data_IF_966022108068
#
_entry.id   IF_966022108068
#
_cell.length_a   1.000
_cell.length_b   1.000
_cell.length_c   1.000
_cell.angle_alpha   90.00
_cell.angle_beta   90.00
_cell.angle_gamma   90.00
#
_symmetry.space_group_name_H-M   'P 1'
#
loop_
_entity.id
_entity.type
_entity.pdbx_description
1 polymer ?
#
# COMPACT_ATOMS: atom_id res chain seq x y z
N UNK A 1 -3.30 14.54 -23.65
CA UNK A 1 -4.11 15.40 -23.33
C UNK A 1 -4.27 14.82 -21.58
N UNK A 2 -3.35 15.50 -21.14
CA UNK A 2 -3.31 14.68 -19.39
C UNK A 2 -3.98 15.42 -18.68
N UNK A 3 -4.24 16.93 -18.83
CA UNK A 3 -5.20 17.92 -17.65
C UNK A 3 -5.96 17.57 -16.55
N UNK A 4 -7.00 16.70 -17.58
CA UNK A 4 -8.17 16.62 -16.46
C UNK A 4 -7.94 15.63 -15.41
N UNK A 5 -7.40 14.99 -15.56
CA UNK A 5 -7.00 13.89 -14.27
C UNK A 5 -6.24 14.78 -12.92
N UNK A 6 -5.81 15.82 -13.01
CA UNK A 6 -4.83 16.68 -12.35
C UNK A 6 -6.12 17.79 -12.06
N UNK A 7 -7.02 18.05 -12.46
CA UNK A 7 -8.22 19.57 -11.89
C UNK A 7 -9.00 18.35 -10.95
N UNK A 8 -9.00 16.73 -11.54
CA UNK A 8 -9.52 15.98 -10.20
C UNK A 8 -9.16 15.56 -9.10
N UNK A 9 -7.65 15.49 -8.97
CA UNK A 9 -6.90 15.52 -7.56
C UNK A 9 -7.05 16.79 -6.59
N UNK A 10 -7.22 18.12 -6.99
CA UNK A 10 -7.69 19.11 -6.53
C UNK A 10 -8.99 19.03 -5.87
N UNK A 11 -10.07 18.59 -6.67
CA UNK A 11 -11.30 18.19 -5.97
C UNK A 11 -11.41 17.09 -5.10
N UNK A 12 -10.49 16.10 -5.42
CA UNK A 12 -10.38 15.22 -4.32
C UNK A 12 -9.73 15.76 -2.69
N UNK A 13 -9.13 16.85 -2.96
CA UNK A 13 -8.98 17.53 -1.78
C UNK A 13 -9.78 18.24 -0.88
N UNK A 14 -11.12 19.09 -1.14
CA UNK A 14 -11.83 19.33 -1.43
C UNK A 14 -13.18 18.10 -0.98
N UNK A 15 -13.02 16.98 -1.20
CA UNK A 15 -14.30 16.23 -0.66
C UNK A 15 -13.53 15.32 0.39
N UNK A 16 -11.99 15.80 0.92
CA UNK A 16 -11.27 15.10 1.89
C UNK A 16 -11.34 16.46 3.20
N UNK A 17 -11.31 17.61 2.88
CA UNK A 17 -11.81 18.64 3.91
C UNK A 17 -13.39 18.26 4.07
N UNK A 18 -14.25 18.30 3.50
CA UNK A 18 -15.49 18.20 3.66
C UNK A 18 -15.60 16.75 4.64
N UNK A 19 -15.18 15.28 4.06
CA UNK A 19 -15.51 14.25 4.66
C UNK A 19 -14.95 14.30 5.87
N UNK A 20 -13.51 14.71 6.33
CA UNK A 20 -12.67 14.58 7.44
C UNK A 20 -12.92 15.53 8.22
N UNK A 21 -13.79 16.79 8.20
CA UNK A 21 -13.48 18.19 8.54
C UNK A 21 -12.66 18.83 8.89
N UNK A 22 -11.86 18.97 7.57
CA UNK A 22 -10.65 19.67 7.55
C UNK A 22 -10.71 21.30 7.13
N UNK A 23 -10.89 21.98 8.26
CA UNK A 23 -10.59 23.44 7.81
C UNK A 23 -9.98 24.05 7.09
N UNK A 24 -8.86 23.66 6.81
CA UNK A 24 -7.61 24.03 5.85
C UNK A 24 -7.07 22.97 5.68
N UNK A 25 -6.40 23.62 4.30
CA UNK A 25 -5.24 22.65 3.09
C UNK A 25 -3.94 22.47 3.74
N UNK A 26 -3.51 23.32 5.34
CA UNK A 26 -2.51 22.88 5.56
C UNK A 26 -3.26 21.71 6.90
N UNK A 27 -4.30 21.68 7.41
CA UNK A 27 -4.82 19.93 7.56
C UNK A 27 -4.92 18.99 6.80
N UNK A 28 -5.28 19.18 5.87
CA UNK A 28 -4.83 18.36 4.63
C UNK A 28 -3.78 17.92 4.67
N UNK A 29 -2.46 18.61 4.11
CA UNK A 29 -1.21 18.53 4.38
C UNK A 29 -0.90 17.41 4.93
N UNK A 30 -1.32 17.74 6.74
CA UNK A 30 -0.55 16.92 7.95
C UNK A 30 -1.07 15.55 8.03
N UNK A 31 -2.67 15.99 7.68
CA UNK A 31 -3.80 14.36 7.53
C UNK A 31 -3.04 13.44 6.33
N UNK A 32 -2.74 13.86 5.15
CA UNK A 32 -1.77 13.04 4.26
C UNK A 32 -0.38 12.64 4.33
N UNK A 33 0.50 13.47 5.38
CA UNK A 33 1.49 13.79 5.90
C UNK A 33 2.62 14.10 4.66
N UNK A 34 2.40 15.17 4.08
CA UNK A 34 2.69 15.93 2.82
C UNK A 34 3.09 17.56 3.19
N UNK A 35 4.12 18.26 2.20
CA UNK A 35 3.93 19.44 2.54
C UNK A 35 2.94 20.59 1.83
N UNK A 36 2.91 21.16 2.48
CA UNK A 36 1.82 22.50 2.01
C UNK A 36 2.20 22.59 0.49
N UNK A 37 3.68 23.24 -0.08
CA UNK A 37 3.74 23.46 -1.23
C UNK A 37 3.37 21.77 -2.19
N UNK A 38 3.44 20.76 -1.49
CA UNK A 38 2.45 19.53 -2.58
C UNK A 38 1.43 19.48 -2.52
N UNK A 39 0.84 20.34 -1.20
CA UNK A 39 -0.58 20.09 -1.76
C UNK A 39 -0.97 21.69 -2.76
N UNK A 40 0.41 22.68 -2.48
CA UNK A 40 0.02 23.79 -3.50
C UNK A 40 0.23 22.94 -5.15
N UNK A 41 1.22 22.78 -5.56
CA UNK A 41 1.18 22.10 -6.53
C UNK A 41 0.01 21.01 -6.80
N UNK A 42 -0.80 20.25 -6.19
CA UNK A 42 -1.93 19.35 -6.77
C UNK A 42 -2.76 20.19 -6.82
N UNK A 43 -3.63 21.42 -6.38
CA UNK A 43 -4.36 22.24 -6.21
C UNK A 43 -4.40 22.95 -7.19
N UNK A 44 -3.30 23.33 -8.02
CA UNK A 44 -2.73 23.84 -9.28
C UNK A 44 -2.80 22.95 -10.53
N UNK A 45 -3.19 22.11 -10.23
CA UNK A 45 -2.09 20.51 -11.49
C UNK A 45 -1.01 20.63 -12.06
N UNK A 46 0.20 20.54 -11.08
CA UNK A 46 0.82 20.74 -11.42
C UNK A 46 1.96 19.03 -10.76
N UNK A 47 1.01 18.79 -9.71
CA UNK A 47 1.74 17.42 -9.38
C UNK A 47 -0.10 16.54 -8.61
N UNK A 48 0.26 15.22 -8.71
CA UNK A 48 -0.47 14.24 -8.17
C UNK A 48 -0.38 13.75 -6.95
N UNK A 49 -1.36 13.05 -6.53
CA UNK A 49 -1.24 12.19 -4.85
C UNK A 49 -0.60 10.89 -5.41
N UNK A 50 0.50 10.86 -4.57
CA UNK A 50 1.35 9.43 -4.77
C UNK A 50 0.47 8.54 -4.29
N UNK A 51 0.56 7.35 -4.39
CA UNK A 51 0.10 5.98 -4.01
C UNK A 51 0.11 5.81 -2.44
N UNK A 52 0.80 6.26 -2.05
CA UNK A 52 1.36 5.94 -0.62
C UNK A 52 -0.17 6.92 0.17
N UNK A 53 -0.51 7.95 -0.47
CA UNK A 53 -1.63 9.25 0.09
C UNK A 53 -2.76 8.75 -0.22
N UNK A 54 -2.88 7.96 -1.34
CA UNK A 54 -4.27 6.94 -1.91
C UNK A 54 -4.50 6.20 -0.62
N UNK A 55 -3.27 5.69 -0.59
CA UNK A 55 -3.77 4.29 0.33
C UNK A 55 -3.59 4.83 1.90
N UNK A 56 -2.90 6.35 2.15
CA UNK A 56 -3.67 6.64 3.50
C UNK A 56 -5.46 6.90 3.52
N UNK A 57 -6.05 7.69 2.54
CA UNK A 57 -7.21 8.00 2.09
C UNK A 57 -8.26 6.59 2.69
N UNK A 58 -7.50 5.39 1.69
CA UNK A 58 -8.65 4.54 1.54
C UNK A 58 -8.51 3.64 3.31
N UNK A 59 -7.53 3.82 3.50
CA UNK A 59 -7.23 3.67 5.33
C UNK A 59 -8.32 3.92 6.28
N UNK A 60 -8.24 5.14 5.88
CA UNK A 60 -9.00 5.84 7.44
C UNK A 60 -10.69 5.51 6.71
N UNK A 61 -10.65 5.46 5.31
CA UNK A 61 -12.49 5.42 5.14
C UNK A 61 -13.33 4.12 5.59
N UNK A 62 -11.94 2.91 6.05
CA UNK A 62 -12.05 1.68 6.09
C UNK A 62 -12.42 0.87 4.78
N UNK A 63 -11.67 1.22 3.66
CA UNK A 63 -12.32 0.70 2.37
C UNK A 63 -12.31 -1.14 2.72
N UNK A 64 -11.79 -1.47 2.84
CA UNK A 64 -11.51 -3.02 3.10
C UNK A 64 -12.19 -3.37 4.54
N UNK A 65 -13.07 -2.63 4.94
CA UNK A 65 -13.48 -3.29 6.40
C UNK A 65 -12.54 -3.30 7.58
N UNK A 66 -11.58 -3.13 7.60
CA UNK A 66 -10.67 -2.74 8.62
C UNK A 66 -9.66 -1.41 8.49
N UNK A 67 -9.55 -0.39 9.59
CA UNK A 67 -8.70 0.10 9.65
C UNK A 67 -7.15 -0.02 10.05
N UNK A 68 -6.13 0.51 10.11
CA UNK A 68 -4.80 0.16 9.84
C UNK A 68 -4.26 -0.90 9.23
N UNK A 69 -4.96 -0.98 7.63
CA UNK A 69 -4.83 -1.41 6.85
C UNK A 69 -2.76 -1.22 6.31
N UNK A 70 -2.50 0.11 6.38
CA UNK A 70 -1.30 0.68 5.64
C UNK A 70 -0.49 0.02 7.12
N UNK A 71 -0.50 0.12 8.18
CA UNK A 71 0.37 -0.87 9.24
C UNK A 71 1.01 -2.39 8.39
N UNK A 72 -0.14 -2.75 8.25
CA UNK A 72 0.03 -4.13 7.81
C UNK A 72 0.73 -3.74 6.33
N UNK A 73 1.26 -3.62 5.54
CA UNK A 73 2.07 -3.25 4.43
C UNK A 73 2.97 -3.02 5.36
N UNK A 74 3.65 -2.74 5.99
CA UNK A 74 5.09 -2.77 6.76
C UNK A 74 5.59 -3.77 6.97
N UNK A 75 7.20 -3.94 6.93
CA UNK A 75 7.85 -5.31 6.38
C UNK A 75 7.56 -6.16 7.61
N UNK A 76 7.56 -5.75 8.88
CA UNK A 76 7.81 -6.43 9.88
C UNK A 76 6.42 -7.37 9.77
N UNK A 77 5.57 -6.47 9.99
CA UNK A 77 3.91 -6.92 9.78
C UNK A 77 3.47 -8.02 9.14
N UNK A 78 4.10 -8.09 7.38
CA UNK A 78 4.23 -8.96 6.53
C UNK A 78 4.36 -9.91 7.14
N UNK A 79 5.80 -9.68 7.71
CA UNK A 79 6.78 -11.19 7.95
C UNK A 79 6.08 -12.11 9.16
N UNK A 80 5.37 -11.39 10.00
CA UNK A 80 5.00 -11.89 11.18
C UNK A 80 3.22 -12.35 10.69
N UNK A 81 2.78 -11.92 10.10
CA UNK A 81 1.78 -12.46 9.33
C UNK A 81 1.96 -13.98 8.53
N UNK A 82 3.01 -13.74 7.42
CA UNK A 82 3.31 -14.91 6.73
C UNK A 82 3.69 -16.14 7.85
N UNK A 83 4.60 -15.78 8.38
CA UNK A 83 5.11 -16.62 9.48
C UNK A 83 3.60 -17.51 10.33
N UNK A 84 2.61 -16.35 10.47
CA UNK A 84 1.05 -17.00 11.12
C UNK A 84 0.05 -18.21 10.18
N UNK A 85 0.44 -17.22 8.91
CA UNK A 85 -0.23 -18.30 7.64
C UNK A 85 1.00 -19.36 7.34
N UNK A 86 1.34 -19.07 7.24
CA UNK A 86 2.52 -20.34 6.54
C UNK A 86 2.67 -21.71 7.43
N UNK A 87 1.97 -22.79 7.07
CA UNK A 87 2.23 -24.27 7.51
C UNK A 87 3.16 -24.52 7.24
N UNK A 88 4.06 -24.48 5.67
CA UNK A 88 5.13 -24.64 4.69
C UNK A 88 6.72 -24.35 5.70
N UNK A 89 6.57 -23.09 6.25
CA UNK A 89 7.38 -22.17 7.02
C UNK A 89 7.77 -23.25 8.35
N UNK A 90 6.65 -23.52 9.03
CA UNK A 90 6.93 -24.59 10.24
C UNK A 90 7.46 -25.96 10.21
N UNK A 91 7.40 -26.65 9.16
CA UNK A 91 7.91 -27.68 8.60
C UNK A 91 9.36 -27.46 8.40
N UNK A 92 9.75 -26.51 7.62
CA UNK A 92 11.31 -25.99 6.98
C UNK A 92 12.21 -25.39 8.02
N UNK A 93 11.21 -25.18 8.88
CA UNK A 93 12.10 -24.45 10.17
C UNK A 93 12.80 -25.51 10.93
N UNK A 94 12.46 -26.91 11.07
CA UNK A 94 12.79 -28.11 11.67
C UNK A 94 13.66 -28.49 10.57
N UNK A 95 13.83 -28.22 9.46
CA UNK A 95 14.72 -28.70 8.48
C UNK A 95 15.88 -28.07 8.05
N UNK A 96 15.77 -27.01 8.24
CA UNK A 96 16.75 -25.92 7.77
C UNK A 96 17.14 -24.87 8.40
N UNK A 97 17.88 -25.07 9.56
CA UNK A 97 19.12 -24.49 9.87
C UNK A 97 20.48 -24.08 9.37
N UNK A 98 20.63 -24.43 8.10
CA UNK A 98 21.50 -24.38 7.43
C UNK A 98 21.49 -23.34 5.91
N UNK A 99 21.00 -22.28 6.12
CA UNK A 99 20.92 -21.62 5.01
C UNK A 99 21.28 -20.05 5.47
N UNK A 100 22.70 -20.12 5.07
CA UNK A 100 23.64 -19.01 5.36
C UNK A 100 22.97 -18.09 6.05
N UNK A 101 23.43 -17.37 6.78
CA UNK A 101 23.15 -16.42 7.66
C UNK A 101 23.60 -15.20 6.76
N UNK A 102 23.45 -14.82 5.84
CA UNK A 102 23.16 -13.33 5.09
C UNK A 102 22.97 -12.28 5.97
N UNK A 103 23.64 -11.10 6.08
CA UNK A 103 23.15 -10.43 7.14
C UNK A 103 22.46 -9.34 5.76
N UNK A 104 20.77 -9.67 5.98
CA UNK A 104 20.02 -9.34 5.22
C UNK A 104 19.50 -7.99 6.14
N UNK A 105 18.79 -6.93 5.48
CA UNK A 105 18.08 -6.24 6.00
C UNK A 105 16.37 -6.62 6.42
N UNK A 106 15.73 -5.67 7.11
CA UNK A 106 14.30 -6.42 7.75
C UNK A 106 13.81 -6.47 5.92
N UNK A 107 13.87 -5.63 4.63
CA UNK A 107 13.22 -5.90 3.54
C UNK A 107 14.08 -7.76 3.06
N UNK A 108 15.00 -7.67 2.72
CA UNK A 108 15.76 -9.01 2.28
C UNK A 108 14.91 -10.17 3.00
N UNK A 109 14.91 -10.15 4.59
CA UNK A 109 14.10 -11.06 5.23
C UNK A 109 13.24 -11.12 4.44
N UNK A 110 12.14 -9.98 4.41
CA UNK A 110 10.57 -10.44 4.17
C UNK A 110 10.56 -10.93 2.57
N UNK A 111 11.63 -10.50 1.62
CA UNK A 111 12.06 -11.17 0.24
C UNK A 111 12.01 -12.54 0.69
N UNK A 112 12.87 -13.23 1.26
CA UNK A 112 13.18 -14.36 1.41
C UNK A 112 12.03 -15.16 1.83
N UNK A 113 11.02 -14.59 2.99
CA UNK A 113 10.21 -15.15 3.95
C UNK A 113 9.15 -15.49 2.56
N UNK A 114 9.09 -14.18 2.10
CA UNK A 114 8.01 -14.58 0.71
C UNK A 114 8.03 -15.90 0.00
N UNK A 115 9.38 -15.91 -0.53
CA UNK A 115 10.06 -16.69 -1.65
C UNK A 115 9.42 -18.19 -0.97
N UNK A 116 9.57 -18.71 0.31
CA UNK A 116 10.19 -19.69 0.80
C UNK A 116 8.50 -20.17 1.38
N UNK A 117 7.68 -19.20 1.49
CA UNK A 117 6.15 -19.51 1.74
C UNK A 117 5.56 -19.38 0.43
N UNK A 118 5.49 -18.42 -0.35
CA UNK A 118 4.93 -19.62 -1.88
C UNK A 118 5.49 -20.23 -2.39
N UNK A 119 6.63 -20.87 -2.30
CA UNK A 119 7.42 -22.03 -2.70
C UNK A 119 8.11 -21.64 -4.04
N UNK A 120 7.89 -19.96 -4.24
CA UNK A 120 8.76 -19.91 -5.41
C UNK A 120 10.81 -20.09 -5.64
N UNK A 121 11.04 -20.91 -6.71
CA UNK A 121 12.24 -21.60 -7.14
C UNK A 121 13.09 -20.85 -7.29
N UNK A 122 12.90 -19.75 -8.30
CA UNK A 122 13.54 -18.54 -8.74
C UNK A 122 13.46 -17.30 -8.50
N UNK A 123 14.52 -16.06 -8.54
CA UNK A 123 13.91 -14.64 -8.39
C UNK A 123 13.40 -14.45 -9.33
N UNK A 124 13.18 -14.60 -10.47
CA UNK A 124 11.87 -14.84 -11.34
C UNK A 124 10.86 -14.82 -11.23
N UNK A 125 10.93 -15.70 -10.86
CA UNK A 125 8.92 -15.83 -10.13
C UNK A 125 8.79 -15.18 -9.34
N UNK A 126 9.74 -14.95 -8.61
CA UNK A 126 9.73 -13.80 -7.17
C UNK A 126 8.99 -12.81 -8.14
N UNK A 127 9.77 -11.94 -8.83
CA UNK A 127 9.47 -10.57 -9.38
C UNK A 127 8.15 -10.39 -10.52
N UNK A 128 7.85 -11.71 -10.87
CA UNK A 128 6.82 -11.88 -11.26
C UNK A 128 5.33 -11.55 -10.66
N UNK A 129 5.66 -12.44 -9.46
CA UNK A 129 4.50 -12.28 -8.56
C UNK A 129 4.12 -10.65 -8.41
N UNK A 130 5.45 -10.17 -7.57
CA UNK A 130 5.31 -8.89 -7.33
C UNK A 130 5.34 -7.47 -8.10
N UNK A 131 5.52 -8.04 -9.42
CA UNK A 131 5.37 -6.74 -10.43
C UNK A 131 6.60 -6.38 -10.68
N UNK A 132 7.93 -6.71 -10.00
CA UNK A 132 8.95 -5.87 -10.62
C UNK A 132 9.83 -6.67 -11.50
N UNK A 133 10.73 -5.42 -11.48
CA UNK A 133 11.77 -5.80 -12.24
C UNK A 133 12.91 -6.68 -11.40
N UNK A 134 13.35 -7.75 -12.09
CA UNK A 134 14.49 -8.57 -11.26
C UNK A 134 15.56 -8.02 -10.72
N UNK A 135 16.15 -6.92 -10.81
CA UNK A 135 17.08 -6.16 -10.41
C UNK A 135 16.74 -5.52 -9.13
N UNK A 136 15.43 -4.91 -8.84
CA UNK A 136 15.11 -4.97 -7.61
C UNK A 136 14.86 -5.68 -7.02
N UNK A 137 15.15 -6.78 -6.93
CA UNK A 137 15.04 -8.06 -5.82
C UNK A 137 15.97 -7.69 -5.26
N UNK A 138 17.39 -7.88 -5.74
CA UNK A 138 19.02 -7.71 -5.78
C UNK A 138 18.96 -6.67 -5.03
N UNK A 139 18.21 -5.14 -5.54
CA UNK A 139 19.27 -3.98 -4.55
C UNK A 139 18.17 -4.23 -3.36
N UNK A 140 17.34 -4.84 -3.53
CA UNK A 140 16.06 -5.21 -1.73
C UNK A 140 17.01 -5.73 -0.63
N UNK A 141 17.62 -7.18 -1.18
CA UNK A 141 18.62 -7.63 -0.65
C UNK A 141 19.77 -7.34 -0.01
N UNK A 142 20.43 -6.36 -0.87
CA UNK A 142 21.27 -5.54 -0.62
C UNK A 142 21.45 -4.77 0.12
N UNK A 143 20.10 -4.37 0.91
CA UNK A 143 19.97 -3.24 1.53
C UNK A 143 19.89 -1.59 1.15
N UNK A 144 19.57 -1.70 -0.36
CA UNK A 144 20.26 -0.52 -1.40
C UNK A 144 18.54 -0.20 -1.59
N UNK A 145 17.68 -0.58 -1.12
CA UNK A 145 16.29 -0.21 -1.91
C UNK A 145 15.10 -0.73 -1.10
N UNK A 146 13.88 -0.59 -0.85
CA UNK A 146 12.74 -1.25 -0.54
C UNK A 146 11.47 -1.79 -1.44
N UNK A 147 10.81 -2.47 -1.17
CA UNK A 147 9.72 -2.89 -1.94
C UNK A 147 8.53 -1.23 -1.95
N UNK A 148 8.59 -1.49 -3.11
CA UNK A 148 6.71 -0.17 -3.10
C UNK A 148 5.57 -0.62 -2.43
N UNK A 149 4.69 0.14 -2.35
CA UNK A 149 3.29 -0.08 -1.59
C UNK A 149 2.71 -1.57 -2.64
N UNK A 150 2.85 -1.57 -4.16
CA UNK A 150 2.54 -2.37 -4.57
C UNK A 150 2.61 -3.64 -4.61
N UNK A 151 4.12 -4.08 -4.43
CA UNK A 151 4.63 -5.17 -4.38
C UNK A 151 4.22 -5.80 -3.08
N UNK A 152 4.19 -4.59 -1.62
CA UNK A 152 3.35 -5.26 -0.28
C UNK A 152 1.98 -5.85 -0.91
N UNK A 153 1.29 -4.58 -1.04
CA UNK A 153 -0.28 -5.18 -1.35
C UNK A 153 -0.26 -6.20 -1.96
N UNK A 154 0.17 -6.92 -3.15
CA UNK A 154 0.67 -8.23 -3.64
C UNK A 154 1.03 -8.99 -2.58
N UNK A 155 1.79 -8.89 -1.74
CA UNK A 155 2.91 -9.99 -0.63
C UNK A 155 1.04 -10.04 0.34
N UNK A 156 0.33 -9.19 0.69
CA UNK A 156 -0.23 -9.06 1.87
C UNK A 156 -1.76 -9.83 1.16
N UNK A 157 -1.92 -9.54 -0.23
CA UNK A 157 -3.30 -9.77 -0.87
C UNK A 157 -3.16 -11.79 -0.95
N UNK A 158 -1.84 -12.35 -1.24
CA UNK A 158 -1.81 -13.63 -0.68
C UNK A 158 -1.66 -14.48 0.50
N UNK A 159 -1.45 -13.61 1.50
CA UNK A 159 -1.84 -13.86 2.64
C UNK A 159 -2.66 -13.56 3.75
N UNK A 160 -3.87 -12.51 3.19
CA UNK A 160 -4.94 -12.44 3.35
C UNK A 160 -5.62 -11.43 2.26
N UNK A 161 -6.28 -12.40 1.66
CA UNK A 161 -6.72 -12.13 0.37
C UNK A 161 -8.02 -10.87 0.51
N UNK A 162 -8.36 -10.04 -0.31
CA UNK A 162 -9.02 -9.01 -0.55
C UNK A 162 -9.30 -8.88 -2.01
N UNK A 163 -10.33 -7.97 -2.73
CA UNK A 163 -10.79 -8.02 -3.65
C UNK A 163 -9.42 -6.35 -4.19
N UNK A 164 -8.30 -6.99 -4.90
CA UNK A 164 -7.02 -6.83 -5.39
C UNK A 164 -8.02 -5.44 -7.10
N UNK A 165 -8.61 -6.41 -7.45
CA UNK A 165 -9.13 -5.21 -8.86
C UNK A 165 -9.82 -4.08 -8.61
N UNK A 166 -10.85 -4.05 -7.44
CA UNK A 166 -11.31 -3.34 -6.84
C UNK A 166 -10.02 -1.90 -6.15
N UNK A 167 -9.30 -2.30 -5.37
CA UNK A 167 -8.22 -1.54 -4.80
C UNK A 167 -7.24 -1.01 -5.81
N UNK A 168 -7.25 -2.02 -6.94
CA UNK A 168 -6.20 -1.30 -7.94
C UNK A 168 -7.10 -0.27 -9.01
N UNK A 169 -8.21 -0.39 -9.16
CA UNK A 169 -9.01 0.63 -9.71
C UNK A 169 -9.25 1.72 -8.82
N UNK A 170 -8.93 1.41 -7.71
CA UNK A 170 -9.42 2.94 -6.75
C UNK A 170 -8.04 3.59 -6.53
N UNK A 171 -6.98 3.07 -7.04
CA UNK A 171 -6.10 3.49 -6.30
C UNK A 171 -5.48 4.19 -8.17
N UNK A 172 -5.72 3.95 -8.86
CA UNK A 172 -5.50 3.91 -10.32
C UNK A 172 -6.28 5.53 -10.49
N UNK A 173 -7.84 5.32 -10.27
CA UNK A 173 -8.58 6.13 -10.82
C UNK A 173 -8.58 7.02 -9.67
N UNK A 174 -8.33 8.57 -9.82
CA UNK A 174 -9.12 9.93 -8.76
C UNK A 174 -10.70 9.99 -8.65
N UNK A 175 -11.75 9.87 -9.81
CA UNK A 175 -12.90 9.61 -9.69
C UNK A 175 -13.42 8.42 -8.96
N UNK A 176 -12.82 7.16 -8.66
CA UNK A 176 -13.51 6.28 -8.35
C UNK A 176 -12.90 6.15 -6.62
N UNK A 177 -11.73 6.88 -6.68
CA UNK A 177 -11.44 7.39 -4.80
C UNK A 177 -12.08 8.70 -4.26
N UNK A 178 -12.58 9.58 -5.25
CA UNK A 178 -14.02 10.25 -4.41
C UNK A 178 -14.91 9.90 -4.42
N UNK A 179 -15.32 8.68 -5.12
CA UNK A 179 -16.67 7.94 -5.33
C UNK A 179 -16.69 7.00 -4.01
N UNK A 180 -15.79 6.81 -3.84
CA UNK A 180 -15.22 5.87 -2.73
C UNK A 180 -15.27 6.62 -1.45
N UNK A 181 -14.71 7.87 -1.01
CA UNK A 181 -15.08 8.94 -0.41
C UNK A 181 -16.38 9.15 -0.18
N UNK A 182 -17.00 9.69 -1.14
CA UNK A 182 -18.43 10.03 -0.77
C UNK A 182 -19.23 9.28 -0.35
N UNK A 183 -19.14 7.63 -1.02
CA UNK A 183 -20.27 6.66 -0.47
C UNK A 183 -19.44 6.38 1.22
N UNK A 184 -18.11 6.74 1.46
CA UNK A 184 -18.07 6.57 3.19
C UNK A 184 -18.58 7.36 3.79
N UNK A 185 -18.58 8.72 3.43
CA UNK A 185 -19.16 10.11 4.25
C UNK A 185 -20.83 9.46 4.51
N UNK A 186 -21.85 9.41 2.89
CA UNK A 186 -23.15 8.98 3.29
C UNK A 186 -23.23 7.96 4.08
N UNK A 187 -22.64 6.79 4.35
CA UNK A 187 -22.88 6.07 5.25
C UNK A 187 -22.56 6.48 6.99
N UNK A 188 -21.41 7.11 7.01
CA UNK A 188 -21.08 7.72 8.20
C UNK A 188 -22.29 8.66 8.95
N UNK A 189 -23.08 9.21 7.85
CA UNK A 189 -23.97 10.48 8.58
C UNK A 189 -25.14 9.33 8.67
N UNK A 190 -25.38 8.40 7.66
CA UNK A 190 -26.56 7.14 8.30
C UNK A 190 -26.43 7.02 9.47
N UNK A 191 -25.13 6.08 9.69
CA UNK A 191 -25.44 5.58 11.36
C UNK A 191 -24.81 6.85 12.29
N UNK A 192 -25.49 8.36 12.55
CA UNK A 192 -25.43 9.16 13.28
C UNK A 192 -26.50 9.45 13.30
N UNK A 193 -27.60 9.18 12.56
CA UNK A 193 -29.06 9.63 13.14
C UNK A 193 -29.99 8.85 13.20
#
# INVERSE_FOLDING_TARGET
MPTDTLHRDAELLDVLKTGFDLGSDAQVAAFLGITRTTIHSVRHGKARLGIVQRLKILDHIGFLHSRQWLESLLPDNLSARIRRTSHALAQRQVRSRQRITRDLDVEGELLDLVQDACGFRTDAELAEFLGVARNTLSNVRAGRGSLGPRPRLRILNRFAPFDTERVDAVLNSTDALIAAVQEWMERDHADQE
#
